data_IF_303041842250
#
_entry.id   IF_303041842250
#
_cell.length_a   1.000
_cell.length_b   1.000
_cell.length_c   1.000
_cell.angle_alpha   90.00
_cell.angle_beta   90.00
_cell.angle_gamma   90.00
#
_symmetry.space_group_name_H-M   'P 1'
#
loop_
_entity.id
_entity.type
_entity.pdbx_description
1 polymer ?
#
# COMPACT_ATOMS: atom_id res chain seq x y z
N UNK A 1 -12.70 -15.29 19.40
CA UNK A 1 -12.28 -14.17 18.50
C UNK A 1 -11.63 -15.24 17.39
N UNK A 2 -12.18 -15.44 16.18
CA UNK A 2 -11.56 -16.97 15.34
C UNK A 2 -10.16 -15.65 14.39
N UNK A 3 -9.04 -16.25 14.81
CA UNK A 3 -8.20 -16.10 13.96
C UNK A 3 -7.79 -15.64 12.63
N UNK A 4 -7.40 -14.61 11.97
CA UNK A 4 -7.41 -14.78 10.55
C UNK A 4 -6.84 -15.87 9.81
N UNK A 5 -7.29 -16.31 8.68
CA UNK A 5 -7.16 -17.17 7.74
C UNK A 5 -5.25 -16.52 7.53
N UNK A 6 -4.59 -17.31 6.86
CA UNK A 6 -3.21 -17.35 6.50
C UNK A 6 -3.42 -15.77 5.22
N UNK A 7 -4.21 -16.16 4.37
CA UNK A 7 -4.55 -15.52 3.11
C UNK A 7 -5.22 -14.19 3.33
N UNK A 8 -5.88 -13.81 4.16
CA UNK A 8 -6.64 -13.00 4.67
C UNK A 8 -5.41 -11.85 5.16
N UNK A 9 -4.08 -12.77 6.56
CA UNK A 9 -3.37 -11.96 6.69
C UNK A 9 -2.08 -11.18 5.43
N UNK A 10 -1.82 -12.12 4.44
CA UNK A 10 -1.48 -11.76 3.26
C UNK A 10 -1.62 -10.46 2.55
N UNK A 11 -3.43 -10.86 2.41
CA UNK A 11 -3.45 -9.52 1.57
C UNK A 11 -4.44 -8.41 2.69
N UNK A 12 -4.29 -8.44 3.73
CA UNK A 12 -3.98 -7.46 5.28
C UNK A 12 -2.40 -6.48 5.19
N UNK A 13 -1.26 -7.78 4.81
CA UNK A 13 -0.08 -7.88 4.70
C UNK A 13 0.41 -6.77 3.48
N UNK A 14 0.03 -6.94 2.48
CA UNK A 14 0.19 -6.47 1.12
C UNK A 14 -0.57 -4.33 1.11
N UNK A 15 -1.83 -5.09 1.95
CA UNK A 15 -2.44 -3.48 2.00
C UNK A 15 -1.73 -2.56 2.76
N UNK A 16 -1.17 -2.56 3.94
CA UNK A 16 -0.61 -2.29 4.96
C UNK A 16 0.74 -1.69 4.59
N UNK A 17 1.30 -3.06 3.29
CA UNK A 17 2.65 -2.22 2.70
C UNK A 17 2.87 -0.98 1.60
N UNK A 18 1.36 -1.21 1.14
CA UNK A 18 0.79 -0.08 -0.37
C UNK A 18 1.05 1.04 0.85
N UNK A 19 0.37 0.93 1.90
CA UNK A 19 -0.32 1.98 2.17
C UNK A 19 0.68 2.63 3.28
N UNK A 20 2.03 1.82 3.78
CA UNK A 20 2.72 2.54 4.48
C UNK A 20 4.18 3.08 3.96
N UNK A 21 3.64 4.55 3.87
CA UNK A 21 4.70 5.16 3.17
C UNK A 21 5.40 5.91 3.72
N UNK A 22 6.74 6.25 3.98
CA UNK A 22 7.53 6.90 4.42
C UNK A 22 7.09 8.27 4.83
N UNK A 23 7.28 9.19 6.11
CA UNK A 23 7.09 10.83 6.18
C UNK A 23 7.82 11.89 4.79
N UNK A 24 7.35 12.18 4.27
CA UNK A 24 8.37 12.83 3.16
C UNK A 24 9.12 14.31 4.15
N UNK A 25 10.10 14.47 3.15
CA UNK A 25 11.10 15.78 4.05
C UNK A 25 10.42 17.16 4.05
N UNK A 26 10.16 18.36 4.41
CA UNK A 26 9.46 19.01 4.52
C UNK A 26 9.82 20.57 3.24
N UNK A 27 9.93 19.57 2.00
CA UNK A 27 10.15 20.35 1.34
C UNK A 27 8.83 20.40 -0.03
N UNK A 28 8.62 21.28 -0.50
CA UNK A 28 7.29 21.27 -1.06
C UNK A 28 6.74 20.40 -2.19
N UNK A 29 8.37 20.01 -2.80
CA UNK A 29 8.44 19.08 -4.13
C UNK A 29 8.22 17.51 -3.02
N UNK A 30 8.73 17.76 -2.00
CA UNK A 30 8.82 15.81 -1.33
C UNK A 30 7.32 15.63 -0.99
N UNK A 31 6.39 17.08 -0.86
CA UNK A 31 5.22 16.52 0.19
C UNK A 31 4.31 16.48 -1.11
N UNK A 32 4.44 17.01 -2.78
CA UNK A 32 3.53 17.21 -3.62
C UNK A 32 3.51 15.40 -3.81
N UNK A 33 5.12 14.96 -3.93
CA UNK A 33 5.22 13.62 -4.67
C UNK A 33 4.91 11.99 -3.96
N UNK A 34 5.03 12.99 -2.29
CA UNK A 34 4.23 12.08 -1.30
C UNK A 34 2.66 12.16 -1.58
N UNK A 35 2.03 13.37 -1.79
CA UNK A 35 0.47 13.20 -1.73
C UNK A 35 0.18 12.18 -3.17
N UNK A 36 0.93 12.72 -4.28
CA UNK A 36 0.23 11.84 -5.42
C UNK A 36 0.71 10.51 -5.21
N UNK A 37 1.63 9.82 -4.38
CA UNK A 37 1.92 8.53 -4.68
C UNK A 37 1.09 8.17 -3.32
N UNK A 38 0.54 8.69 -2.29
CA UNK A 38 -0.19 8.30 -1.16
C UNK A 38 -1.79 7.77 -2.38
N UNK A 39 -1.98 8.90 -2.89
CA UNK A 39 -3.70 9.05 -3.48
C UNK A 39 -3.63 7.68 -4.73
N UNK A 40 -2.42 7.49 -5.19
CA UNK A 40 -2.15 6.54 -5.89
C UNK A 40 -2.39 5.05 -5.22
N UNK A 41 -1.29 4.66 -4.43
CA UNK A 41 -1.50 3.60 -3.95
C UNK A 41 -3.27 3.51 -2.85
N UNK A 42 -3.73 4.36 -2.47
CA UNK A 42 -5.29 4.21 -2.04
C UNK A 42 -5.91 3.60 -3.30
N UNK A 43 -5.80 4.31 -4.13
CA UNK A 43 -6.67 4.12 -5.46
C UNK A 43 -6.47 3.08 -5.70
N UNK A 44 -5.46 2.11 -5.95
CA UNK A 44 -4.96 0.37 -6.57
C UNK A 44 -5.35 -0.40 -5.08
N UNK A 45 -5.24 0.20 -4.09
CA UNK A 45 -5.83 -0.58 -2.81
C UNK A 45 -7.38 -0.72 -3.06
N UNK A 46 -8.25 0.19 -2.80
CA UNK A 46 -9.32 0.45 -3.43
C UNK A 46 -9.71 -0.55 -4.21
N UNK A 47 -9.49 0.08 -5.35
CA UNK A 47 -9.58 -0.45 -6.57
C UNK A 47 -9.37 -2.15 -6.57
N UNK A 48 -8.73 -3.10 -5.96
CA UNK A 48 -8.39 -4.22 -5.53
C UNK A 48 -9.49 -4.93 -4.58
N UNK A 49 -9.64 -4.02 -3.40
CA UNK A 49 -10.72 -4.70 -2.58
C UNK A 49 -11.91 -4.51 -2.89
N UNK A 50 -12.54 -3.36 -3.89
CA UNK A 50 -13.42 -3.62 -4.35
C UNK A 50 -13.73 -4.79 -5.31
N UNK A 51 -12.79 -5.16 -6.62
CA UNK A 51 -13.06 -5.90 -7.52
C UNK A 51 -12.98 -7.39 -6.28
N UNK A 52 -12.39 -7.71 -5.65
CA UNK A 52 -12.73 -8.75 -4.59
C UNK A 52 -14.38 -9.20 -3.84
N UNK A 53 -14.71 -7.79 -3.70
CA UNK A 53 -16.33 -7.58 -3.33
C UNK A 53 -17.09 -7.95 -4.06
N UNK A 54 -16.86 -7.79 -5.38
CA UNK A 54 -17.80 -7.31 -6.60
C UNK A 54 -17.70 -8.36 -7.17
N UNK A 55 -16.75 -9.24 -7.36
CA UNK A 55 -16.41 -10.55 -8.50
C UNK A 55 -15.34 -11.38 -7.48
N UNK A 56 -15.72 -11.87 -6.42
CA UNK A 56 -15.58 -13.24 -6.04
C UNK A 56 -14.70 -14.21 -6.52
N UNK A 57 -15.65 -14.44 -7.43
CA UNK A 57 -14.68 -15.35 -8.46
C UNK A 57 -13.81 -14.96 -9.06
N UNK A 58 -13.43 -13.91 -9.53
CA UNK A 58 -12.30 -13.79 -10.53
C UNK A 58 -11.00 -13.41 -9.46
N UNK A 59 -10.65 -13.55 -8.37
CA UNK A 59 -9.37 -13.67 -7.82
C UNK A 59 -9.63 -14.03 -6.42
N UNK A 60 -8.47 -14.96 -5.86
CA UNK A 60 -8.19 -15.59 -5.05
C UNK A 60 -7.77 -13.98 -3.77
N UNK A 61 -7.86 -14.43 -2.41
CA UNK A 61 -7.00 -13.53 -1.88
C UNK A 61 -5.79 -13.11 -2.19
N UNK A 62 -5.11 -14.75 -2.70
CA UNK A 62 -3.19 -14.66 -2.29
C UNK A 62 -3.20 -13.95 -3.98
N UNK A 63 -3.79 -14.02 -4.88
CA UNK A 63 -3.81 -13.51 -6.52
C UNK A 63 -3.79 -11.90 -5.80
N UNK A 64 -4.92 -11.44 -5.25
CA UNK A 64 -5.11 -10.12 -5.16
C UNK A 64 -3.79 -9.50 -4.13
N UNK A 65 -3.60 -10.21 -3.44
CA UNK A 65 -2.00 -9.73 -2.23
C UNK A 65 -1.05 -9.44 -3.43
N UNK A 66 -0.98 -10.65 -4.23
CA UNK A 66 0.50 -10.73 -4.89
C UNK A 66 0.31 -9.39 -6.27
N UNK A 67 -1.20 -9.49 -6.61
CA UNK A 67 -0.67 -8.01 -7.63
C UNK A 67 -0.69 -6.64 -7.11
N UNK A 68 -1.16 -6.61 -5.53
CA UNK A 68 -0.84 -5.22 -4.58
C UNK A 68 0.30 -5.05 -4.43
N UNK A 69 0.98 -6.29 -3.80
CA UNK A 69 2.72 -6.07 -4.43
C UNK A 69 3.25 -5.77 -5.41
N UNK A 70 2.63 -6.51 -6.78
CA UNK A 70 3.67 -6.12 -7.70
C UNK A 70 3.28 -4.61 -7.95
N UNK A 71 2.09 -3.92 -8.03
CA UNK A 71 2.03 -2.60 -8.27
C UNK A 71 2.28 -2.18 -7.14
N UNK A 72 2.96 -2.17 -5.96
CA UNK A 72 3.37 -2.02 -4.91
C UNK A 72 4.97 -1.84 -5.51
N UNK A 73 5.94 -2.32 -6.32
CA UNK A 73 7.14 -2.82 -6.79
C UNK A 73 7.27 -1.60 -7.88
N UNK A 74 5.80 -1.27 -9.02
CA UNK A 74 6.16 -0.58 -9.64
C UNK A 74 6.14 0.98 -9.82
N UNK A 75 5.90 1.60 -8.44
CA UNK A 75 5.61 2.95 -8.11
C UNK A 75 6.26 3.02 -6.99
N UNK A 76 8.07 2.94 -6.69
CA UNK A 76 8.49 3.20 -5.60
C UNK A 76 8.20 4.22 -5.01
N UNK A 77 8.92 4.72 -3.63
CA UNK A 77 8.97 5.84 -3.25
C UNK A 77 10.08 6.45 -3.45
N UNK A 78 9.72 7.64 -4.49
CA UNK A 78 10.82 8.76 -4.97
C UNK A 78 11.23 10.03 -4.67
N UNK A 79 10.61 10.55 -3.11
CA UNK A 79 10.89 11.77 -2.14
C UNK A 79 12.42 11.42 -1.83
N UNK A 80 12.56 12.62 -0.82
CA UNK A 80 13.56 12.60 0.23
C UNK A 80 12.69 12.18 1.22
N UNK A 81 12.99 11.07 2.20
CA UNK A 81 12.19 10.38 3.28
C UNK A 81 12.85 11.81 4.15
N UNK A 82 11.98 11.71 5.62
CA UNK A 82 12.36 12.56 6.59
C UNK A 82 13.26 11.53 7.45
N UNK A 83 14.44 11.91 7.86
CA UNK A 83 15.18 11.30 8.60
C UNK A 83 14.74 11.56 10.55
N UNK A 84 13.71 10.79 10.75
CA UNK A 84 13.61 10.84 11.94
C UNK A 84 14.59 11.09 12.96
N UNK A 85 15.41 11.97 13.11
CA UNK A 85 16.60 12.56 14.13
C UNK A 85 16.51 10.92 15.18
N UNK A 86 17.44 10.61 15.16
CA UNK A 86 17.47 9.05 16.41
C UNK A 86 17.45 10.33 17.28
N UNK A 87 16.38 9.53 18.75
CA UNK A 87 16.75 10.21 20.09
C UNK A 87 18.14 10.43 20.62
N UNK A 88 18.10 11.18 21.06
CA UNK A 88 19.74 11.25 21.96
C UNK A 88 18.96 11.81 23.07
#
# INVERSE_FOLDING_TARGET
>A
MSALTPEVRELLQAVHDALSLPKPAITERDVDAFSDLVQSRAADVRIKLDSLLRAPDLFTLTEAAEQLREWTAQTPATYTVRQDGGQS
#
